data_IF_249333936634
#
_entry.id   IF_249333936634
#
_cell.length_a   1.000
_cell.length_b   1.000
_cell.length_c   1.000
_cell.angle_alpha   90.00
_cell.angle_beta   90.00
_cell.angle_gamma   90.00
#
_symmetry.space_group_name_H-M   'P 1'
#
loop_
_entity.id
_entity.type
_entity.pdbx_description
1 polymer ?
#
# COMPACT_ATOMS: atom_id res chain seq x y z
N UNK A 1 -45.71 -20.30 -10.31
CA UNK A 1 -44.52 -20.38 -8.97
C UNK A 1 -43.94 -19.15 -9.51
N UNK A 2 -43.70 -17.77 -8.57
CA UNK A 2 -43.36 -16.84 -8.37
C UNK A 2 -41.71 -17.08 -7.84
N UNK A 3 -40.53 -16.83 -8.16
CA UNK A 3 -39.36 -16.49 -7.04
C UNK A 3 -39.94 -15.47 -6.48
N UNK A 4 -39.81 -16.12 -5.21
CA UNK A 4 -39.79 -14.99 -3.66
C UNK A 4 -38.38 -14.02 -3.88
N UNK A 5 -38.49 -12.80 -4.04
CA UNK A 5 -37.67 -11.54 -3.43
C UNK A 5 -36.80 -12.14 -2.68
N UNK A 6 -35.35 -12.00 -2.83
CA UNK A 6 -34.40 -11.76 -1.76
C UNK A 6 -34.65 -10.39 -0.67
N UNK A 7 -35.37 -10.70 0.11
CA UNK A 7 -35.02 -9.20 0.54
C UNK A 7 -34.19 -8.92 1.55
N UNK A 8 -34.49 -7.76 1.05
CA UNK A 8 -32.74 -6.88 1.65
C UNK A 8 -33.15 -6.91 3.02
N UNK A 9 -31.85 -7.32 3.31
CA UNK A 9 -31.31 -7.43 5.12
C UNK A 9 -32.46 -6.22 5.27
N UNK A 10 -32.92 -5.65 6.69
CA UNK A 10 -34.03 -4.80 7.43
C UNK A 10 -32.64 -4.80 8.19
N UNK A 11 -31.55 -4.38 8.49
CA UNK A 11 -30.29 -4.05 9.68
C UNK A 11 -29.40 -3.05 9.16
N UNK A 12 -28.95 -2.61 10.44
CA UNK A 12 -27.81 -1.82 10.37
C UNK A 12 -26.78 -2.55 9.53
N UNK A 13 -25.83 -2.27 8.88
CA UNK A 13 -24.91 -2.66 8.20
C UNK A 13 -23.93 -3.30 8.97
N UNK A 14 -23.47 -4.72 8.59
CA UNK A 14 -23.06 -5.63 9.87
C UNK A 14 -22.00 -4.95 10.81
N UNK A 15 -20.72 -3.91 9.89
CA UNK A 15 -19.97 -3.18 10.75
C UNK A 15 -20.45 -2.51 12.08
N UNK A 16 -21.27 -2.15 11.66
CA UNK A 16 -22.51 -0.82 12.74
C UNK A 16 -22.39 -1.83 14.25
N UNK A 17 -22.56 -3.41 14.28
CA UNK A 17 -22.92 -4.30 15.57
C UNK A 17 -21.63 -4.98 16.03
N UNK A 18 -20.15 -4.21 15.46
CA UNK A 18 -19.04 -4.24 15.87
C UNK A 18 -18.95 -3.45 17.53
N UNK A 19 -17.69 -3.77 17.74
CA UNK A 19 -16.93 -3.03 19.14
C UNK A 19 -16.51 -2.45 18.09
N UNK A 20 -15.83 -1.65 19.05
CA UNK A 20 -14.74 -0.57 18.66
C UNK A 20 -13.11 -1.17 18.49
N UNK A 21 -12.86 -2.24 19.48
CA UNK A 21 -11.68 -2.98 19.12
C UNK A 21 -12.31 -3.72 18.41
N UNK A 22 -13.38 -4.86 18.20
CA UNK A 22 -13.74 -5.67 17.10
C UNK A 22 -13.17 -4.92 15.60
N UNK A 23 -13.61 -3.67 15.07
CA UNK A 23 -13.01 -2.54 14.57
C UNK A 23 -11.52 -2.26 14.26
N UNK A 24 -11.04 -1.83 15.57
CA UNK A 24 -9.76 -2.22 15.09
C UNK A 24 -8.74 -3.11 14.54
N UNK A 25 -9.45 -4.12 15.02
CA UNK A 25 -8.84 -5.48 14.39
C UNK A 25 -9.14 -5.64 13.42
N UNK A 26 -10.20 -5.14 13.01
CA UNK A 26 -11.01 -5.47 11.24
C UNK A 26 -9.97 -4.52 10.26
N UNK A 27 -9.67 -3.48 10.87
CA UNK A 27 -9.12 -2.55 10.04
C UNK A 27 -7.87 -2.57 10.37
N UNK A 28 -7.13 -3.78 11.07
CA UNK A 28 -5.52 -3.69 11.18
C UNK A 28 -5.28 -4.97 9.88
N UNK A 29 -5.09 -4.89 8.44
CA UNK A 29 -4.72 -5.77 7.53
C UNK A 29 -3.42 -6.73 8.14
N UNK A 30 -2.60 -6.56 8.99
CA UNK A 30 -1.36 -7.23 9.62
C UNK A 30 -1.88 -8.65 10.54
N UNK A 31 -3.22 -7.85 11.12
CA UNK A 31 -3.66 -9.07 11.86
C UNK A 31 -4.56 -10.22 11.17
N UNK A 32 -4.75 -10.21 10.47
CA UNK A 32 -5.30 -11.16 8.78
C UNK A 32 -4.34 -11.64 8.28
N UNK A 33 -2.64 -11.55 7.87
CA UNK A 33 -1.96 -12.05 7.51
C UNK A 33 -1.57 -13.77 8.31
N UNK A 34 -2.41 -15.07 7.48
CA UNK A 34 -1.99 -16.29 7.88
C UNK A 34 -0.49 -16.99 7.99
N UNK A 35 -0.24 -16.26 7.61
CA UNK A 35 1.86 -16.89 6.72
C UNK A 35 2.40 -16.64 8.52
N UNK A 36 2.33 -15.46 9.82
CA UNK A 36 3.27 -14.90 10.48
C UNK A 36 2.23 -14.41 11.02
N UNK A 37 2.85 -13.71 12.27
CA UNK A 37 2.16 -12.95 13.23
C UNK A 37 2.26 -11.30 13.23
N UNK A 38 1.36 -10.54 13.33
CA UNK A 38 1.20 -9.08 12.78
C UNK A 38 1.85 -8.31 12.74
N UNK A 39 2.81 -8.10 13.43
CA UNK A 39 4.21 -7.43 13.64
C UNK A 39 5.50 -7.86 13.01
N UNK A 40 5.28 -9.41 12.63
CA UNK A 40 6.73 -10.04 11.75
C UNK A 40 6.09 -9.90 10.66
N UNK A 41 4.68 -9.67 10.60
CA UNK A 41 4.31 -9.14 8.68
C UNK A 41 4.81 -8.14 8.63
N UNK A 42 4.60 -7.00 9.42
CA UNK A 42 4.92 -5.07 8.97
C UNK A 42 6.44 -5.32 8.92
N UNK A 43 7.35 -5.94 9.81
CA UNK A 43 8.46 -5.85 9.88
C UNK A 43 9.35 -6.71 8.83
N UNK A 44 8.59 -7.99 8.21
CA UNK A 44 8.86 -8.13 6.85
C UNK A 44 8.45 -7.37 5.56
N UNK A 45 7.78 -6.49 5.66
CA UNK A 45 6.89 -5.83 4.91
C UNK A 45 8.20 -4.82 4.82
N UNK A 46 8.35 -4.07 5.64
CA UNK A 46 9.38 -2.78 5.57
C UNK A 46 10.85 -2.94 5.03
N UNK A 47 10.84 -4.23 5.77
CA UNK A 47 12.42 -5.15 5.24
C UNK A 47 12.04 -5.11 3.83
N UNK A 48 11.46 -5.78 3.20
CA UNK A 48 11.72 -6.40 1.84
C UNK A 48 11.67 -5.09 1.00
N UNK A 49 10.82 -4.02 1.57
CA UNK A 49 10.35 -3.06 0.89
C UNK A 49 11.55 -2.29 0.32
N UNK A 50 12.27 -1.88 1.67
CA UNK A 50 13.56 -1.28 1.63
C UNK A 50 14.72 -1.90 1.10
N UNK A 51 15.11 -3.32 0.76
CA UNK A 51 16.05 -3.87 0.32
C UNK A 51 15.70 -3.89 -1.30
N UNK A 52 14.32 -4.12 -1.67
CA UNK A 52 14.00 -4.24 -2.96
C UNK A 52 13.99 -2.72 -3.58
N UNK A 53 13.67 -1.76 -2.96
CA UNK A 53 14.20 -0.14 -3.10
C UNK A 53 15.67 -0.26 -3.28
N UNK A 54 16.12 -0.40 -2.50
CA UNK A 54 17.56 -0.08 -2.11
C UNK A 54 18.68 -0.83 -3.82
N UNK A 55 18.16 -1.75 -4.16
CA UNK A 55 18.44 -3.10 -5.29
C UNK A 55 17.87 -2.24 -6.47
N UNK A 56 17.04 -1.70 -6.52
CA UNK A 56 16.24 -1.21 -8.11
C UNK A 56 17.00 0.20 -8.40
N UNK A 57 17.26 1.01 -6.76
CA UNK A 57 18.13 2.38 -7.59
C UNK A 57 19.61 1.84 -7.70
N UNK A 58 20.24 1.00 -7.03
CA UNK A 58 21.66 0.30 -7.39
C UNK A 58 21.84 -0.56 -8.53
N UNK A 59 20.45 -0.72 -9.40
CA UNK A 59 20.86 -2.11 -10.62
C UNK A 59 20.33 -1.57 -11.68
N UNK A 60 18.97 -0.59 -11.87
CA UNK A 60 18.24 0.20 -12.62
C UNK A 60 18.86 2.01 -13.18
N UNK A 61 18.77 2.28 -14.12
CA UNK A 61 18.76 3.43 -14.38
C UNK A 61 17.61 4.32 -13.58
N UNK A 62 17.46 5.45 -13.34
CA UNK A 62 16.30 5.68 -12.49
C UNK A 62 16.53 7.32 -12.45
N UNK A 63 15.79 8.32 -12.06
CA UNK A 63 15.37 9.82 -12.17
C UNK A 63 14.76 9.58 -10.26
N UNK A 64 15.34 10.01 -9.66
CA UNK A 64 15.32 10.07 -8.05
C UNK A 64 14.21 11.62 -7.37
N UNK A 65 13.54 11.61 -6.84
CA UNK A 65 13.24 12.41 -6.03
C UNK A 65 12.33 13.75 -7.29
N UNK A 66 12.05 13.12 -8.42
CA UNK A 66 11.29 14.13 -9.30
C UNK A 66 10.18 14.84 -8.56
N UNK A 67 10.09 16.29 -8.53
CA UNK A 67 9.12 16.96 -7.83
C UNK A 67 7.78 17.04 -9.07
N UNK A 68 6.66 17.02 -8.02
CA UNK A 68 5.49 17.12 -9.43
C UNK A 68 4.50 18.05 -8.35
N UNK A 69 4.89 18.71 -7.16
CA UNK A 69 4.32 19.94 -6.62
C UNK A 69 5.77 20.38 -5.64
N UNK A 70 4.87 21.77 -4.84
CA UNK A 70 6.06 21.62 -3.62
C UNK A 70 5.55 21.30 -2.71
N UNK A 71 5.33 20.33 -1.95
CA UNK A 71 5.21 19.76 -1.01
C UNK A 71 6.47 18.79 -0.95
N UNK A 72 7.24 18.71 0.40
CA UNK A 72 8.17 17.81 0.94
C UNK A 72 7.94 16.01 0.21
N UNK A 73 6.95 16.24 0.26
CA UNK A 73 6.27 14.41 -0.14
C UNK A 73 6.07 13.96 -1.48
N UNK A 74 5.86 15.69 -2.05
CA UNK A 74 4.99 15.51 -3.75
C UNK A 74 6.22 15.20 -4.51
N UNK A 75 6.75 14.19 -4.49
CA UNK A 75 7.73 13.35 -5.25
C UNK A 75 7.84 11.85 -5.58
N UNK A 76 8.43 11.37 -6.90
CA UNK A 76 8.01 10.68 -7.66
C UNK A 76 9.77 9.91 -8.00
N UNK A 77 9.90 8.55 -7.74
CA UNK A 77 10.95 7.90 -8.35
C UNK A 77 10.94 7.22 -9.80
N UNK A 78 11.18 7.57 -11.28
CA UNK A 78 11.08 7.34 -12.14
C UNK A 78 12.37 5.65 -12.20
N UNK A 79 11.78 4.86 -12.65
CA UNK A 79 12.57 3.81 -12.38
C UNK A 79 12.41 3.02 -14.57
N UNK A 80 13.67 3.25 -15.12
CA UNK A 80 13.65 3.04 -16.65
C UNK A 80 13.97 1.34 -16.68
N UNK A 81 12.78 0.55 -17.84
CA UNK A 81 13.64 -0.55 -18.37
C UNK A 81 15.07 -0.54 -18.67
N UNK A 82 15.21 -1.58 -19.23
CA UNK A 82 16.77 -1.65 -20.30
C UNK A 82 15.90 -1.64 -22.27
N UNK A 83 16.81 -0.73 -22.66
CA UNK A 83 16.03 -0.60 -23.65
C UNK A 83 14.91 0.68 -24.07
N UNK A 84 14.64 1.47 -22.75
CA UNK A 84 13.75 2.60 -23.03
C UNK A 84 13.41 3.32 -24.32
N UNK A 85 12.01 3.52 -24.51
CA UNK A 85 11.35 4.06 -25.82
C UNK A 85 10.27 4.79 -26.19
N UNK A 86 10.01 6.12 -26.84
CA UNK A 86 9.06 6.50 -26.56
C UNK A 86 7.69 6.27 -26.24
N UNK A 87 7.72 5.11 -27.30
CA UNK A 87 6.45 3.85 -27.09
C UNK A 87 6.16 3.05 -25.55
N UNK A 88 6.87 3.30 -24.73
CA UNK A 88 6.86 2.39 -24.24
C UNK A 88 5.68 2.97 -22.64
N UNK A 89 5.07 1.80 -22.57
CA UNK A 89 4.08 1.65 -21.44
C UNK A 89 4.71 2.74 -19.86
N UNK A 90 3.60 3.62 -19.59
CA UNK A 90 3.89 4.15 -18.07
C UNK A 90 3.15 3.44 -17.34
N UNK A 91 3.70 2.54 -16.11
CA UNK A 91 3.18 2.03 -14.99
C UNK A 91 3.39 3.34 -13.94
N UNK A 92 2.51 4.02 -13.03
CA UNK A 92 2.38 4.61 -12.31
C UNK A 92 1.63 3.73 -10.62
N UNK A 93 2.29 4.22 -9.63
CA UNK A 93 2.42 2.97 -8.75
C UNK A 93 2.19 3.80 -7.22
N UNK A 94 0.78 3.98 -7.09
CA UNK A 94 0.75 4.83 -5.66
C UNK A 94 0.72 3.83 -4.47
N UNK A 95 1.68 4.05 -3.53
CA UNK A 95 1.83 3.02 -2.17
C UNK A 95 0.87 3.53 -1.27
N UNK A 96 0.34 2.34 -0.38
CA UNK A 96 -0.44 2.76 0.94
C UNK A 96 0.05 2.85 2.14
N UNK A 97 -0.30 2.22 3.29
CA UNK A 97 0.06 2.95 4.30
C UNK A 97 -0.80 4.12 5.32
N UNK A 98 -2.12 3.86 4.87
CA UNK A 98 -3.34 4.38 5.69
C UNK A 98 -3.23 6.14 5.85
N UNK A 99 -2.38 6.28 4.34
CA UNK A 99 -2.50 7.85 4.14
C UNK A 99 -1.37 8.54 5.48
N UNK A 100 -1.15 7.62 5.91
CA UNK A 100 0.29 8.48 7.47
C UNK A 100 1.40 7.88 7.40
N UNK A 101 1.66 6.76 6.46
CA UNK A 101 3.35 6.03 6.24
C UNK A 101 3.78 5.87 4.87
N UNK A 102 4.26 5.11 4.77
CA UNK A 102 4.33 4.55 3.19
C UNK A 102 5.89 5.21 2.41
N UNK A 103 6.64 6.49 3.34
CA UNK A 103 7.32 7.23 2.17
C UNK A 103 8.74 6.34 1.70
N UNK A 104 8.26 6.88 0.30
CA UNK A 104 9.54 6.08 -0.83
C UNK A 104 11.10 7.19 -0.47
N UNK A 105 11.27 7.74 0.56
CA UNK A 105 12.87 8.44 0.37
C UNK A 105 13.30 8.27 1.69
N UNK A 106 14.74 8.23 1.78
CA UNK A 106 15.07 7.96 3.25
C UNK A 106 14.61 9.23 4.24
N UNK A 107 13.74 8.94 5.33
CA UNK A 107 13.04 9.63 6.23
C UNK A 107 12.47 8.36 6.64
N UNK A 108 12.91 8.23 8.29
CA UNK A 108 12.45 7.12 9.19
C UNK A 108 10.81 6.45 8.53
N UNK A 109 11.03 5.24 8.31
CA UNK A 109 10.03 4.69 8.46
C UNK A 109 9.32 4.44 10.23
N UNK A 110 8.53 5.05 10.45
CA UNK A 110 7.75 5.36 11.97
C UNK A 110 6.79 3.83 11.56
N UNK A 111 6.69 3.22 11.62
CA UNK A 111 5.86 2.07 12.05
C UNK A 111 5.76 2.02 13.48
#
# INVERSE_FOLDING_TARGET
RPLAGRGGMEGPAPWKRLSKEELEDQYSPSRWVIRRGAEEALRTYSHIGDEATKKARATRKSLLHVSYGDGEGEKLDIYFPEGVSEASPFCLFFHGGYWQSGRLFPGKWDL
#
